data_IF_127052999116
#
_entry.id   IF_127052999116
#
_cell.length_a   1.000
_cell.length_b   1.000
_cell.length_c   1.000
_cell.angle_alpha   90.00
_cell.angle_beta   90.00
_cell.angle_gamma   90.00
#
_symmetry.space_group_name_H-M   'P 1'
#
loop_
_entity.id
_entity.type
_entity.pdbx_description
1 polymer ?
#
# COMPACT_ATOMS: atom_id res chain seq x y z
N UNK A 1 -9.47 30.65 32.87
CA UNK A 1 -9.34 30.38 31.71
C UNK A 1 -8.20 30.47 30.98
N UNK A 2 -7.57 29.32 30.46
CA UNK A 2 -5.94 28.75 29.87
C UNK A 2 -5.52 27.84 29.01
N UNK A 3 -6.94 28.03 28.23
CA UNK A 3 -7.17 26.71 27.18
C UNK A 3 -6.38 27.16 25.40
N UNK A 4 -6.08 28.56 25.52
CA UNK A 4 -5.26 29.14 24.37
C UNK A 4 -4.20 28.37 23.72
N UNK A 5 -3.16 28.61 24.31
CA UNK A 5 -2.13 27.39 24.05
C UNK A 5 -2.09 26.23 23.92
N UNK A 6 -3.08 25.82 24.46
CA UNK A 6 -3.62 24.06 24.20
C UNK A 6 -3.93 24.20 22.67
N UNK A 7 -4.70 24.82 22.64
CA UNK A 7 -5.80 25.03 21.27
C UNK A 7 -4.90 25.22 20.10
N UNK A 8 -4.10 26.29 20.05
CA UNK A 8 -2.92 26.55 19.27
C UNK A 8 -2.15 25.31 18.95
N UNK A 9 -1.30 24.60 20.00
CA UNK A 9 -0.71 23.31 19.73
C UNK A 9 -1.82 22.42 18.71
N UNK A 10 -2.84 22.51 19.45
CA UNK A 10 -3.71 21.46 18.78
C UNK A 10 -3.60 21.54 17.27
N UNK A 11 -4.56 23.02 16.95
CA UNK A 11 -4.39 23.64 15.30
C UNK A 11 -3.05 22.88 14.89
N UNK A 12 -1.92 23.42 15.35
CA UNK A 12 -0.58 23.47 14.79
C UNK A 12 -0.31 21.92 14.41
N UNK A 13 -0.09 21.09 15.10
CA UNK A 13 -0.30 19.56 15.00
C UNK A 13 -1.56 18.90 13.76
N UNK A 14 -2.79 19.76 13.62
CA UNK A 14 -3.45 19.16 12.79
C UNK A 14 -3.42 19.59 11.62
N UNK A 15 -2.61 20.77 11.45
CA UNK A 15 -2.00 21.62 9.68
C UNK A 15 -1.07 20.88 9.87
N UNK A 16 0.05 20.12 10.51
CA UNK A 16 1.09 19.50 9.97
C UNK A 16 0.76 18.00 9.45
N UNK A 17 0.12 17.41 10.15
CA UNK A 17 -0.63 15.96 9.86
C UNK A 17 -1.18 16.17 8.67
N UNK A 18 -2.42 17.06 8.40
CA UNK A 18 -2.80 17.44 7.33
C UNK A 18 -1.61 17.24 5.83
N UNK A 19 -0.85 17.88 6.04
CA UNK A 19 0.41 17.89 5.19
C UNK A 19 1.33 16.59 4.89
N UNK A 20 0.96 15.94 6.29
CA UNK A 20 1.93 14.58 6.05
C UNK A 20 1.19 13.64 4.92
N UNK A 21 -0.29 14.05 4.95
CA UNK A 21 -0.83 13.26 4.61
C UNK A 21 -1.17 13.41 3.21
N UNK A 22 -0.93 14.60 2.86
CA UNK A 22 -1.00 14.97 1.35
C UNK A 22 0.41 14.79 0.73
N UNK A 23 1.69 14.31 1.70
CA UNK A 23 3.04 14.16 1.35
C UNK A 23 2.36 12.78 0.90
N UNK A 24 2.39 12.09 1.85
CA UNK A 24 2.48 10.33 1.79
C UNK A 24 1.28 9.65 0.56
N UNK A 25 0.33 10.66 0.14
CA UNK A 25 -0.66 10.54 -0.65
C UNK A 25 0.73 10.95 -2.10
N UNK A 26 1.10 12.07 -2.61
CA UNK A 26 1.95 12.37 -3.54
C UNK A 26 2.53 11.43 -3.61
N UNK A 27 3.31 10.78 -2.81
CA UNK A 27 4.42 9.82 -2.80
C UNK A 27 3.89 8.17 -3.03
N UNK A 28 2.20 8.34 -2.84
CA UNK A 28 1.51 7.07 -3.19
C UNK A 28 1.25 7.21 -4.98
N UNK A 29 0.95 8.17 -5.51
CA UNK A 29 0.45 8.69 -6.65
C UNK A 29 2.17 8.56 -7.12
N UNK A 30 3.02 9.04 -6.84
CA UNK A 30 4.07 8.92 -8.37
C UNK A 30 4.52 7.68 -7.54
N UNK A 31 4.62 6.70 -7.05
CA UNK A 31 4.84 5.74 -7.26
C UNK A 31 4.49 4.85 -7.96
N UNK A 32 2.98 5.02 -8.60
CA UNK A 32 2.23 4.33 -9.22
C UNK A 32 2.34 4.63 -10.43
N UNK A 33 2.76 5.91 -10.95
CA UNK A 33 3.36 6.39 -12.24
C UNK A 33 4.49 5.71 -13.00
N UNK A 34 5.31 5.99 -11.75
CA UNK A 34 6.88 4.49 -11.84
C UNK A 34 7.07 3.45 -12.33
N UNK A 35 5.40 2.74 -11.58
CA UNK A 35 5.28 1.30 -11.85
C UNK A 35 4.30 1.24 -13.41
N UNK A 36 3.95 2.27 -14.00
CA UNK A 36 3.18 2.23 -15.12
C UNK A 36 4.24 2.43 -16.49
N UNK A 37 5.35 3.34 -15.77
CA UNK A 37 6.55 3.63 -16.48
C UNK A 37 7.69 2.92 -17.10
N UNK A 38 8.24 2.23 -15.75
CA UNK A 38 9.19 1.05 -15.64
C UNK A 38 9.36 -0.04 -15.40
N UNK A 39 8.40 -0.56 -15.30
CA UNK A 39 7.91 -1.89 -14.76
C UNK A 39 8.68 -2.88 -13.64
N UNK A 40 10.08 -2.43 -13.38
CA UNK A 40 11.08 -3.23 -12.52
C UNK A 40 12.50 -2.00 -12.29
N UNK A 41 13.04 -1.86 -10.79
CA UNK A 41 12.46 -1.96 -9.87
C UNK A 41 11.74 -0.89 -8.77
N UNK A 42 10.90 -0.44 -8.56
CA UNK A 42 10.16 1.25 -8.01
C UNK A 42 10.92 1.16 -6.43
N UNK A 43 11.89 0.84 -6.14
CA UNK A 43 12.75 1.14 -4.91
C UNK A 43 13.04 2.71 -4.72
N UNK A 44 12.62 3.76 -3.80
CA UNK A 44 11.73 3.05 -2.54
C UNK A 44 10.57 3.53 -2.99
N UNK A 45 9.50 2.31 -2.80
CA UNK A 45 8.55 2.41 -2.54
C UNK A 45 7.87 3.19 -1.32
N UNK A 46 6.75 3.88 -1.31
CA UNK A 46 5.89 4.04 0.37
C UNK A 46 6.29 2.95 1.49
N UNK A 47 6.39 2.95 2.64
CA UNK A 47 5.91 2.03 3.54
C UNK A 47 4.42 1.86 3.89
N UNK A 48 3.91 0.71 4.09
CA UNK A 48 2.66 0.81 4.75
C UNK A 48 1.63 1.92 5.53
N UNK A 49 2.50 2.29 6.44
CA UNK A 49 1.37 3.10 7.16
C UNK A 49 1.90 5.09 6.08
N UNK A 50 2.84 5.07 5.19
CA UNK A 50 2.66 6.19 4.59
C UNK A 50 1.32 6.15 3.29
N UNK A 51 1.29 4.67 2.64
CA UNK A 51 0.34 4.27 2.17
C UNK A 51 -0.88 4.77 2.22
N UNK A 52 -1.16 3.75 3.90
CA UNK A 52 -2.54 3.92 4.23
C UNK A 52 -2.61 5.43 4.58
N UNK A 53 -1.79 6.16 5.36
CA UNK A 53 -2.10 7.61 5.54
C UNK A 53 -2.69 8.73 4.41
N UNK A 54 -1.84 8.21 3.14
CA UNK A 54 -1.91 8.55 2.03
C UNK A 54 -3.47 8.21 1.13
N UNK A 55 -4.46 7.72 1.85
CA UNK A 55 -5.36 6.90 1.45
C UNK A 55 -5.22 5.56 0.61
N UNK A 56 -4.40 5.11 0.49
CA UNK A 56 -4.54 3.93 -0.38
C UNK A 56 -4.33 2.86 0.05
N UNK A 57 -5.04 2.29 1.07
CA UNK A 57 -5.30 1.17 1.85
C UNK A 57 -5.14 -0.63 0.78
N UNK A 58 -4.92 -0.36 0.19
CA UNK A 58 -4.86 -1.38 -1.42
C UNK A 58 -4.12 -1.50 -1.64
N UNK A 59 -3.32 -2.85 -2.41
CA UNK A 59 -2.32 -3.10 -3.33
C UNK A 59 -2.90 -4.43 -4.09
N UNK A 60 -2.79 -3.78 -5.63
CA UNK A 60 -2.94 -4.74 -6.36
C UNK A 60 -1.74 -5.13 -6.88
N UNK A 61 -2.11 -6.70 -6.68
CA UNK A 61 -0.88 -8.17 -7.32
C UNK A 61 -1.05 -8.65 -8.28
N UNK A 62 -0.37 -9.31 -9.18
CA UNK A 62 -0.46 -10.35 -10.18
C UNK A 62 0.66 -11.19 -9.76
N UNK A 63 -0.62 -12.65 -9.94
CA UNK A 63 0.44 -14.02 -9.71
C UNK A 63 1.13 -13.95 -11.41
N UNK A 64 3.08 -14.14 -10.36
CA UNK A 64 3.80 -14.16 -12.30
C UNK A 64 3.71 -15.97 -12.76
N UNK A 65 3.28 -16.93 -11.78
CA UNK A 65 2.67 -18.10 -12.77
C UNK A 65 1.08 -18.06 -13.30
N UNK A 66 0.04 -18.10 -12.60
CA UNK A 66 -1.15 -18.01 -12.89
C UNK A 66 -1.79 -16.82 -13.80
N UNK A 67 -1.31 -15.66 -13.64
CA UNK A 67 -1.45 -14.28 -13.50
C UNK A 67 -3.14 -13.72 -13.01
N UNK A 68 -3.14 -14.69 -12.14
CA UNK A 68 -4.36 -14.17 -11.24
C UNK A 68 -4.29 -12.87 -10.98
N UNK A 69 -4.96 -11.97 -10.88
CA UNK A 69 -4.51 -10.52 -10.25
C UNK A 69 -5.85 -10.66 -8.76
N UNK A 70 -5.69 -9.85 -8.18
CA UNK A 70 -6.10 -9.61 -6.17
C UNK A 70 -5.50 -8.45 -5.71
N UNK A 71 -6.43 -7.84 -5.15
CA UNK A 71 -6.20 -7.28 -4.26
C UNK A 71 -5.76 -7.87 -2.43
N UNK A 72 -4.93 -7.06 -2.21
CA UNK A 72 -4.12 -7.22 -0.88
C UNK A 72 -4.92 -5.85 -0.30
N UNK A 73 -5.89 -5.94 1.04
CA UNK A 73 -5.37 -4.77 1.90
C UNK A 73 -4.58 -4.64 3.11
N UNK A 74 -3.77 -3.60 2.65
CA UNK A 74 -2.79 -3.35 3.82
C UNK A 74 -3.06 -3.31 5.21
N UNK A 75 -4.26 -2.66 5.37
CA UNK A 75 -4.42 -2.36 6.58
C UNK A 75 -4.74 -3.08 7.17
N UNK A 76 -4.91 -4.46 6.47
CA UNK A 76 -5.55 -5.44 7.56
C UNK A 76 -4.48 -6.60 7.86
N UNK A 77 -3.29 -6.57 7.04
CA UNK A 77 -1.72 -7.08 7.31
C UNK A 77 -1.43 -7.28 8.41
N UNK A 78 -1.18 -8.10 9.51
CA UNK A 78 -0.16 -7.91 10.07
C UNK A 78 1.41 -7.42 9.41
N UNK A 79 2.08 -5.80 10.16
CA UNK A 79 2.93 -5.75 9.32
C UNK A 79 3.74 -4.86 10.14
N UNK A 80 4.80 -3.82 10.07
CA UNK A 80 5.72 -2.91 10.59
C UNK A 80 5.54 -1.99 9.90
N UNK A 81 5.62 -0.66 10.61
CA UNK A 81 4.98 0.55 10.13
C UNK A 81 6.02 1.04 9.15
N UNK A 82 6.94 0.94 9.18
CA UNK A 82 8.42 1.01 8.29
C UNK A 82 8.52 -0.17 7.60
N UNK A 83 8.06 -1.03 7.05
CA UNK A 83 7.95 -2.44 5.90
C UNK A 83 7.56 -0.92 4.75
N UNK A 84 8.53 -1.83 3.60
CA UNK A 84 7.94 -0.94 2.44
C UNK A 84 6.91 -1.76 1.49
N UNK A 85 6.34 -1.38 1.13
CA UNK A 85 5.20 -1.77 -0.23
C UNK A 85 6.17 -2.82 -1.42
N UNK A 86 7.25 -2.72 -1.43
CA UNK A 86 7.91 -3.67 -2.38
C UNK A 86 8.75 -4.76 -1.95
N UNK A 87 8.70 -4.70 -0.54
CA UNK A 87 9.21 -5.92 0.47
C UNK A 87 7.65 -7.42 0.06
N UNK A 88 6.68 -6.90 -0.11
CA UNK A 88 5.27 -7.92 0.42
C UNK A 88 5.71 -8.74 -1.20
N UNK A 89 6.40 -8.50 -2.37
CA UNK A 89 6.32 -9.28 -3.81
C UNK A 89 6.59 -10.93 -3.26
N UNK A 90 7.76 -10.70 -2.41
CA UNK A 90 8.49 -12.20 -2.31
C UNK A 90 7.69 -12.60 -1.23
N UNK A 91 6.86 -12.32 -0.22
CA UNK A 91 5.96 -12.66 0.92
C UNK A 91 4.76 -13.33 0.64
N UNK A 92 3.81 -12.45 -0.44
CA UNK A 92 2.97 -12.78 -0.85
C UNK A 92 2.67 -13.91 -1.52
N UNK A 93 1.50 -15.06 -1.57
CA UNK A 93 1.13 -16.03 -2.15
C UNK A 93 -0.04 -16.30 -2.85
N UNK A 94 0.06 -16.61 -3.95
CA UNK A 94 -1.30 -17.05 -4.88
C UNK A 94 -1.49 -17.82 -4.12
N UNK A 95 -3.11 -17.93 -3.84
CA UNK A 95 -3.97 -18.90 -3.19
C UNK A 95 -4.05 -20.44 -4.04
N UNK A 96 -4.74 -20.36 -5.65
CA UNK A 96 -4.58 -21.36 -6.47
C UNK A 96 -3.58 -21.81 -7.00
N UNK A 97 -2.12 -20.86 -6.97
CA UNK A 97 -0.80 -21.63 -6.38
C UNK A 97 -0.14 -22.68 -5.84
N UNK A 98 -1.08 -21.93 -4.36
CA UNK A 98 -0.72 -22.60 -3.27
C UNK A 98 -0.97 -24.19 -3.21
N UNK A 99 -2.98 -24.57 -3.68
CA UNK A 99 -3.54 -25.49 -3.47
C UNK A 99 -2.74 -26.38 -4.46
N UNK A 100 -2.05 -26.33 -5.49
CA UNK A 100 -1.21 -26.92 -6.69
C UNK A 100 -0.09 -27.41 -5.56
N UNK A 101 0.64 -26.63 -4.82
CA UNK A 101 2.11 -27.02 -4.47
C UNK A 101 3.15 -26.22 -4.93
N UNK A 102 2.75 -25.29 -5.28
CA UNK A 102 3.36 -24.21 -5.90
C UNK A 102 3.08 -22.63 -5.07
N UNK A 103 4.29 -21.94 -5.48
CA UNK A 103 4.51 -20.80 -4.92
C UNK A 103 5.56 -19.77 -5.65
N UNK A 104 5.13 -19.19 -6.44
CA UNK A 104 5.18 -18.48 -7.34
C UNK A 104 5.41 -17.21 -6.58
N UNK A 105 6.05 -16.12 -6.98
CA UNK A 105 6.31 -14.57 -6.84
C UNK A 105 5.01 -13.91 -7.17
N UNK A 106 4.72 -12.74 -6.07
CA UNK A 106 3.74 -11.91 -7.01
C UNK A 106 4.68 -10.60 -7.64
N UNK A 107 4.06 -10.24 -8.59
CA UNK A 107 4.10 -8.96 -8.91
C UNK A 107 3.56 -7.89 -8.63
N UNK A 108 4.13 -7.05 -8.10
CA UNK A 108 3.25 -5.53 -7.52
C UNK A 108 2.61 -5.23 -9.25
N UNK A 109 1.19 -4.47 -8.98
CA UNK A 109 0.67 -3.52 -9.88
C UNK A 109 0.75 -1.42 -9.93
N UNK A 110 -0.01 -1.96 -8.44
CA UNK A 110 -0.50 -0.73 -8.11
C UNK A 110 -1.03 -0.32 -6.90
N UNK A 111 -0.76 0.70 -6.10
CA UNK A 111 -2.05 1.03 -4.51
C UNK A 111 -2.83 1.55 -5.35
N UNK A 112 -4.30 1.24 -4.31
CA UNK A 112 -5.22 2.06 -4.97
C UNK A 112 -6.03 1.93 -3.50
N UNK A 113 -6.91 3.06 -3.37
CA UNK A 113 -7.96 3.60 -2.21
C UNK A 113 -8.85 2.40 -2.29
N UNK A 114 -9.33 1.26 -3.29
CA UNK A 114 -10.08 0.79 -2.65
C UNK A 114 -10.13 -0.58 -3.72
N UNK A 115 -10.72 -1.64 -3.65
CA UNK A 115 -10.54 -2.61 -3.90
C UNK A 115 -10.96 -2.92 -5.17
N UNK A 116 -10.53 -3.18 -6.46
CA UNK A 116 -10.91 -3.27 -7.57
C UNK A 116 -10.92 -4.45 -7.78
N UNK A 117 -10.48 -5.50 -7.90
CA UNK A 117 -10.79 -6.95 -7.98
C UNK A 117 -11.59 -7.94 -6.77
N UNK A 118 -13.12 -7.77 -6.76
CA UNK A 118 -13.51 -8.49 -5.71
C UNK A 118 -12.68 -10.20 -5.75
N UNK A 119 -12.38 -10.51 -4.84
CA UNK A 119 -12.16 -11.80 -4.26
C UNK A 119 -13.07 -12.72 -4.28
N UNK A 120 -13.76 -13.46 -5.53
CA UNK A 120 -14.76 -14.45 -5.39
C UNK A 120 -13.80 -15.81 -4.35
N UNK A 121 -14.88 -16.25 -3.23
CA UNK A 121 -13.75 -16.60 -2.50
C UNK A 121 -14.96 -18.28 -3.35
N UNK A 122 -13.57 -19.28 -3.50
CA UNK A 122 -14.18 -21.17 -3.90
C UNK A 122 -13.31 -21.36 -3.35
#
# INVERSE_FOLDING_TARGET
MTTILATQAAEARAKGEALIRQADRLLSESWNERMWADGEPIDPSPTFDQAINGGFSWLEIECSRCKTQRDVDLASLPHVPTTFIHDLAGRLRCAKCAKAGRRPTATLRQLAQRPRHTTEPT
#
